data_IF_673129954834
#
_entry.id   IF_673129954834
#
_cell.length_a   1.000
_cell.length_b   1.000
_cell.length_c   1.000
_cell.angle_alpha   90.00
_cell.angle_beta   90.00
_cell.angle_gamma   90.00
#
_symmetry.space_group_name_H-M   'P 1'
#
loop_
_entity.id
_entity.type
_entity.pdbx_description
1 polymer ?
#
# COMPACT_ATOMS: atom_id res chain seq x y z
N UNK A 1 4.13 21.53 9.39
CA UNK A 1 4.16 21.01 7.64
C UNK A 1 2.95 20.19 8.00
N UNK A 2 3.07 20.00 6.63
CA UNK A 2 1.36 18.88 6.10
C UNK A 2 1.42 18.13 6.96
N UNK A 3 2.56 16.97 6.86
CA UNK A 3 2.43 15.65 7.26
C UNK A 3 2.33 15.83 8.87
N UNK A 4 2.76 16.34 9.53
CA UNK A 4 2.98 16.81 11.28
C UNK A 4 1.28 17.50 11.35
N UNK A 5 0.14 18.01 10.82
CA UNK A 5 -1.23 18.06 10.65
C UNK A 5 -1.78 16.86 10.19
N UNK A 6 -1.35 15.88 9.03
CA UNK A 6 -2.02 14.27 8.98
C UNK A 6 -1.36 13.60 10.14
N UNK A 7 -0.45 13.61 10.62
CA UNK A 7 -0.07 12.51 11.43
C UNK A 7 -1.18 13.05 13.02
N UNK A 8 -1.12 14.38 13.24
CA UNK A 8 -1.82 14.92 14.25
C UNK A 8 -3.48 14.47 14.18
N UNK A 9 -3.52 14.45 13.07
CA UNK A 9 -5.00 14.32 12.63
C UNK A 9 -5.51 12.69 13.20
N UNK A 10 -4.79 11.86 12.11
CA UNK A 10 -4.62 10.67 12.52
C UNK A 10 -4.38 10.16 14.29
N UNK A 11 -3.44 10.49 14.85
CA UNK A 11 -3.67 10.29 16.19
C UNK A 11 -4.65 10.57 16.94
N UNK A 12 -5.25 11.47 16.72
CA UNK A 12 -6.77 12.19 17.23
C UNK A 12 -8.00 11.01 16.95
N UNK A 13 -7.86 10.48 15.91
CA UNK A 13 -8.66 9.35 15.07
C UNK A 13 -8.61 8.03 15.67
N UNK A 14 -7.14 7.62 16.29
CA UNK A 14 -6.94 6.81 17.01
C UNK A 14 -7.40 6.43 18.15
N UNK A 15 -7.28 7.58 19.20
CA UNK A 15 -7.57 8.08 20.42
C UNK A 15 -8.93 7.44 20.08
N UNK A 16 -9.45 8.49 19.55
CA UNK A 16 -11.15 7.97 19.23
C UNK A 16 -11.29 6.58 19.42
N UNK A 17 -10.97 5.83 18.35
CA UNK A 17 -11.05 4.39 17.94
C UNK A 17 -10.91 3.57 19.19
N UNK A 18 -9.92 4.01 19.61
CA UNK A 18 -9.52 2.92 21.19
C UNK A 18 -11.23 3.26 21.99
N UNK A 19 -11.43 4.37 22.07
CA UNK A 19 -12.46 4.72 23.26
C UNK A 19 -13.78 3.90 23.00
N UNK A 20 -14.25 3.78 21.57
CA UNK A 20 -14.82 2.80 20.83
C UNK A 20 -14.75 0.94 21.36
N UNK A 21 -13.66 0.83 20.53
CA UNK A 21 -12.57 -0.69 20.53
C UNK A 21 -11.64 -0.52 21.30
N UNK A 22 -11.30 -0.99 22.48
CA UNK A 22 -9.93 -0.65 23.32
C UNK A 22 -9.00 -1.86 22.96
N UNK A 23 -7.57 -1.03 22.77
CA UNK A 23 -6.49 -2.18 22.36
C UNK A 23 -6.54 -3.58 22.25
N UNK A 24 -6.66 -4.19 23.31
CA UNK A 24 -6.54 -5.47 23.90
C UNK A 24 -8.13 -6.28 23.07
N UNK A 25 -9.33 -5.58 22.88
CA UNK A 25 -10.18 -5.79 22.18
C UNK A 25 -9.59 -6.07 20.16
N UNK A 26 -8.81 -5.08 20.57
CA UNK A 26 -8.57 -5.29 18.87
C UNK A 26 -7.39 -6.00 18.56
N UNK A 27 -6.97 -6.50 19.26
CA UNK A 27 -5.66 -7.62 19.22
C UNK A 27 -6.38 -8.85 19.30
N UNK A 28 -7.45 -9.01 20.12
CA UNK A 28 -8.02 -10.36 19.85
C UNK A 28 -8.57 -10.32 18.79
N UNK A 29 -9.39 -9.51 18.12
CA UNK A 29 -10.09 -9.64 16.58
C UNK A 29 -9.20 -9.78 15.40
N UNK A 30 -7.75 -9.18 15.76
CA UNK A 30 -6.94 -9.20 14.96
C UNK A 30 -6.23 -10.66 14.74
N UNK A 31 -5.90 -11.48 15.92
CA UNK A 31 -5.42 -12.82 16.09
C UNK A 31 -7.07 -13.91 15.72
N UNK A 32 -8.19 -13.61 15.86
CA UNK A 32 -9.22 -13.85 14.82
C UNK A 32 -9.03 -14.28 13.69
N UNK A 33 -8.57 -13.07 13.33
CA UNK A 33 -8.77 -12.65 11.97
C UNK A 33 -7.59 -13.72 11.34
N UNK A 34 -6.55 -13.67 11.80
CA UNK A 34 -5.13 -14.43 11.69
C UNK A 34 -5.27 -16.01 11.44
N UNK A 35 -6.04 -16.64 12.37
CA UNK A 35 -6.51 -17.87 12.75
C UNK A 35 -7.33 -18.33 11.46
N UNK A 36 -8.21 -17.92 11.31
CA UNK A 36 -9.61 -17.89 10.66
C UNK A 36 -8.72 -18.22 8.97
N UNK A 37 -7.79 -17.24 8.93
CA UNK A 37 -6.74 -17.56 7.30
C UNK A 37 -5.96 -18.36 7.22
N UNK A 38 -6.04 -19.09 8.56
CA UNK A 38 -5.18 -20.20 8.29
C UNK A 38 -6.18 -21.77 8.42
N UNK A 39 -6.72 -21.79 8.70
CA UNK A 39 -8.49 -22.78 8.87
C UNK A 39 -8.73 -22.74 7.86
N UNK A 40 -8.83 -22.12 6.92
CA UNK A 40 -10.22 -22.11 5.64
C UNK A 40 -10.04 -23.63 4.72
N UNK A 41 -10.92 -24.83 4.98
CA UNK A 41 -10.65 -26.00 4.96
C UNK A 41 -10.41 -26.09 3.05
N UNK A 42 -10.00 -27.47 2.66
CA UNK A 42 -10.05 -27.39 1.15
C UNK A 42 -11.40 -27.89 0.25
N UNK A 43 -12.52 -27.77 1.20
CA UNK A 43 -13.77 -28.14 0.72
C UNK A 43 -14.64 -27.47 0.24
N UNK A 44 -14.51 -25.70 0.29
CA UNK A 44 -15.24 -24.79 -0.57
C UNK A 44 -14.35 -24.10 -1.55
N UNK A 45 -14.62 -25.12 -2.23
CA UNK A 45 -14.53 -25.22 -4.01
C UNK A 45 -15.50 -24.41 -4.69
N UNK A 46 -16.22 -23.26 -4.35
CA UNK A 46 -17.08 -22.03 -5.13
C UNK A 46 -17.03 -20.69 -4.78
N UNK A 47 -16.16 -20.43 -4.25
CA UNK A 47 -15.58 -18.94 -4.78
C UNK A 47 -13.67 -19.31 -4.46
N UNK A 48 -13.07 -18.49 -5.46
CA UNK A 48 -12.19 -18.36 -5.55
C UNK A 48 -10.88 -17.24 -4.65
N UNK A 49 -11.44 -17.62 -3.46
CA UNK A 49 -10.97 -17.35 -1.95
C UNK A 49 -9.87 -18.02 -2.06
N UNK A 50 -8.70 -18.06 -2.96
CA UNK A 50 -7.27 -18.68 -2.36
C UNK A 50 -7.14 -18.16 -1.05
N UNK A 51 -6.42 -19.29 -0.52
CA UNK A 51 -6.03 -19.49 1.24
C UNK A 51 -5.05 -18.33 0.99
N UNK A 52 -5.27 -17.18 1.38
CA UNK A 52 -4.33 -15.90 1.65
C UNK A 52 -2.98 -16.35 2.12
N UNK A 53 -2.50 -16.48 1.79
CA UNK A 53 -0.81 -17.37 1.87
C UNK A 53 -0.31 -15.72 2.95
N UNK A 54 0.45 -16.53 4.15
CA UNK A 54 1.12 -15.00 5.14
C UNK A 54 2.09 -14.34 3.90
N UNK A 55 2.53 -13.60 4.54
CA UNK A 55 2.97 -12.43 3.38
C UNK A 55 2.31 -12.22 1.55
N UNK A 56 1.02 -12.50 1.20
CA UNK A 56 0.69 -12.66 0.10
C UNK A 56 0.95 -11.24 -0.64
N UNK A 57 1.01 -10.05 0.08
CA UNK A 57 1.01 -9.00 -0.69
C UNK A 57 2.80 -8.79 -1.09
N UNK A 58 3.71 -9.71 -0.35
CA UNK A 58 5.00 -9.70 -0.70
C UNK A 58 5.13 -11.08 -1.86
N UNK A 59 4.76 -11.30 -2.04
CA UNK A 59 4.82 -12.81 -2.99
C UNK A 59 4.60 -12.12 -4.05
N UNK A 60 2.87 -11.78 -4.03
CA UNK A 60 2.23 -10.78 -5.43
C UNK A 60 3.55 -9.91 -6.15
N UNK A 61 4.25 -8.86 -5.09
CA UNK A 61 5.49 -8.36 -5.70
C UNK A 61 6.32 -8.75 -6.30
N UNK A 62 6.92 -10.57 -5.43
CA UNK A 62 8.14 -11.20 -6.37
C UNK A 62 7.70 -11.56 -7.55
N UNK A 63 6.41 -11.23 -8.10
CA UNK A 63 5.86 -12.03 -9.73
C UNK A 63 7.25 -11.71 -10.43
N UNK A 64 7.66 -12.57 -11.60
CA UNK A 64 7.97 -11.77 -12.39
C UNK A 64 7.86 -10.52 -13.78
N UNK A 65 8.75 -9.77 -13.60
CA UNK A 65 8.39 -8.50 -14.44
C UNK A 65 7.96 -7.05 -13.36
N UNK A 66 7.62 -6.42 -14.13
CA UNK A 66 7.23 -4.95 -13.19
C UNK A 66 5.60 -5.25 -12.43
N UNK A 67 6.01 -5.19 -11.46
CA UNK A 67 4.50 -5.14 -10.17
C UNK A 67 4.05 -3.98 -10.45
N UNK A 68 2.74 -3.96 -10.68
CA UNK A 68 1.86 -2.77 -10.48
C UNK A 68 0.46 -2.61 -9.62
N UNK A 69 1.14 -1.85 -8.24
CA UNK A 69 0.31 -1.99 -7.03
C UNK A 69 -1.10 -0.20 -7.36
N UNK A 70 -2.16 -0.95 -8.41
CA UNK A 70 -3.31 0.53 -8.48
C UNK A 70 -3.65 0.95 -7.38
N UNK A 71 -3.97 2.12 -7.11
CA UNK A 71 -4.51 2.71 -6.02
C UNK A 71 -6.32 3.34 -6.18
N UNK A 72 -6.77 3.00 -5.45
CA UNK A 72 -8.15 3.19 -5.15
C UNK A 72 -7.84 4.90 -4.43
N UNK A 73 -8.34 5.70 -5.20
CA UNK A 73 -8.17 7.19 -4.29
C UNK A 73 -9.22 8.14 -5.50
N UNK A 74 -9.95 8.32 -3.67
CA UNK A 74 -11.04 9.65 -4.08
C UNK A 74 -10.69 10.92 -4.36
N UNK A 75 -9.62 11.58 -3.55
CA UNK A 75 -9.15 12.91 -3.22
C UNK A 75 -7.80 12.95 -2.62
N UNK A 76 -6.85 13.67 -3.06
CA UNK A 76 -5.81 14.51 -2.50
C UNK A 76 -5.62 15.42 -2.18
N UNK A 77 -4.80 15.78 -0.77
CA UNK A 77 -4.53 17.20 -0.51
C UNK A 77 -3.71 17.95 -1.70
N UNK A 78 -2.98 17.67 -2.77
CA UNK A 78 -2.48 18.23 -3.38
C UNK A 78 -3.02 18.15 -5.11
N UNK A 79 -4.29 17.65 -5.28
CA UNK A 79 -5.29 17.53 -6.39
C UNK A 79 -6.56 17.68 -6.12
N UNK A 80 -7.16 17.38 -4.86
CA UNK A 80 -8.41 18.20 -4.37
C UNK A 80 -9.11 16.45 -5.01
N UNK A 81 -10.23 17.00 -5.20
CA UNK A 81 -11.21 15.61 -5.53
C UNK A 81 -11.21 15.36 -7.26
N UNK A 82 -10.11 13.80 -7.61
CA UNK A 82 -9.89 12.75 -8.37
C UNK A 82 -10.83 12.51 -8.87
N UNK A 83 -12.22 11.74 -8.34
CA UNK A 83 -13.26 10.90 -8.76
C UNK A 83 -14.32 11.44 -8.12
N UNK A 84 -15.42 12.25 -8.86
CA UNK A 84 -16.56 13.15 -8.07
C UNK A 84 -17.46 11.42 -7.90
N UNK A 85 -17.69 11.01 -8.77
CA UNK A 85 -18.56 9.37 -9.11
C UNK A 85 -17.19 8.47 -8.51
N UNK A 86 -17.60 7.73 -7.43
CA UNK A 86 -16.46 7.05 -7.00
C UNK A 86 -17.07 5.49 -6.19
N UNK A 87 -17.23 4.59 -7.42
CA UNK A 87 -17.67 3.39 -7.08
C UNK A 87 -16.40 1.92 -6.81
N UNK A 88 -15.97 2.71 -6.11
CA UNK A 88 -14.68 2.20 -5.12
C UNK A 88 -14.17 0.58 -5.41
N UNK A 89 -15.26 -0.44 -5.40
CA UNK A 89 -15.95 -1.93 -5.80
C UNK A 89 -15.24 -2.09 -6.87
N UNK A 90 -16.06 -1.50 -8.00
CA UNK A 90 -15.99 -1.79 -9.27
C UNK A 90 -14.75 -1.27 -9.99
N UNK A 91 -14.34 -0.04 -9.35
CA UNK A 91 -12.59 0.23 -9.93
C UNK A 91 -11.32 -0.49 -8.99
N UNK A 92 -12.00 -1.26 -7.89
CA UNK A 92 -10.91 -2.67 -7.67
C UNK A 92 -10.92 -3.88 -8.63
N UNK A 93 -12.42 -3.89 -8.95
CA UNK A 93 -12.20 -5.21 -9.78
C UNK A 93 -11.71 -5.04 -11.23
N UNK A 94 -12.11 -4.01 -11.44
CA UNK A 94 -11.33 -3.21 -12.84
C UNK A 94 -9.85 -3.49 -12.89
N UNK A 95 -9.01 -3.30 -11.96
CA UNK A 95 -8.00 -3.10 -11.51
C UNK A 95 -7.09 -4.82 -11.38
N UNK A 96 -8.11 -5.68 -10.81
CA UNK A 96 -7.80 -6.71 -10.14
C UNK A 96 -7.87 -7.78 -11.94
N UNK A 97 -8.93 -7.41 -12.79
CA UNK A 97 -9.43 -7.81 -14.13
C UNK A 97 -8.14 -7.32 -15.14
N UNK A 98 -7.03 -6.20 -14.73
CA UNK A 98 -6.16 -5.63 -15.65
C UNK A 98 -5.14 -6.35 -15.23
N UNK A 99 -5.00 -7.04 -14.41
CA UNK A 99 -4.20 -7.99 -13.52
C UNK A 99 -3.16 -6.94 -12.79
N UNK A 100 -3.67 -6.56 -12.23
CA UNK A 100 -2.74 -5.39 -10.76
C UNK A 100 -2.50 -6.86 -10.19
N UNK A 101 -1.14 -6.36 -9.20
CA UNK A 101 -0.67 -7.15 -8.45
C UNK A 101 -0.95 -7.55 -6.79
N UNK A 102 -1.67 -6.07 -6.94
CA UNK A 102 -1.50 -5.60 -5.51
C UNK A 102 -3.00 -4.10 -5.75
N UNK A 103 -3.82 -4.08 -4.58
CA UNK A 103 -4.36 -2.81 -4.50
C UNK A 103 -3.80 -2.01 -3.84
N UNK A 104 -3.50 -0.52 -3.69
CA UNK A 104 -3.54 0.25 -3.06
C UNK A 104 -4.97 1.09 -2.47
N UNK A 105 -5.70 1.05 -1.12
CA UNK A 105 -6.46 1.48 -0.84
C UNK A 105 -6.63 2.74 0.31
N UNK A 106 -6.87 3.99 -0.44
CA UNK A 106 -6.74 4.90 0.85
C UNK A 106 -8.15 4.78 1.96
N UNK A 107 -7.41 4.86 3.21
CA UNK A 107 -8.43 5.18 4.24
C UNK A 107 -8.38 6.65 4.94
N UNK A 108 -7.58 6.99 4.93
CA UNK A 108 -7.50 8.22 5.64
C UNK A 108 -8.70 9.43 5.24
N UNK A 109 -9.52 9.37 6.09
CA UNK A 109 -10.65 9.98 5.92
C UNK A 109 -10.75 11.50 5.60
N UNK A 110 -9.97 12.39 5.90
CA UNK A 110 -9.97 14.17 6.04
C UNK A 110 -9.48 14.46 5.20
N UNK A 111 -8.14 14.20 4.26
CA UNK A 111 -7.51 14.91 3.11
C UNK A 111 -7.44 13.87 1.84
N UNK A 112 -7.75 12.29 2.30
CA UNK A 112 -7.99 11.81 1.32
C UNK A 112 -9.51 11.37 1.08
N UNK A 113 -10.49 11.65 1.58
CA UNK A 113 -11.75 10.98 1.35
C UNK A 113 -11.86 9.59 1.90
N UNK A 114 -10.60 9.08 2.10
CA UNK A 114 -11.02 7.43 2.55
C UNK A 114 -11.78 7.00 3.36
N UNK A 115 -11.87 5.47 3.61
CA UNK A 115 -12.68 4.71 4.59
C UNK A 115 -12.46 3.79 4.82
N UNK A 116 -11.81 3.11 6.24
CA UNK A 116 -11.88 1.74 6.43
C UNK A 116 -13.30 0.76 5.75
N UNK A 117 -14.01 1.21 5.47
CA UNK A 117 -14.84 0.31 4.94
C UNK A 117 -15.20 0.54 3.32
N UNK A 118 -14.11 1.30 2.52
CA UNK A 118 -13.45 1.29 1.36
C UNK A 118 -12.94 -0.84 1.02
N UNK A 119 -12.04 -0.72 2.24
CA UNK A 119 -11.11 -1.44 2.13
C UNK A 119 -11.92 -2.97 2.51
N UNK A 120 -12.70 -3.25 3.79
CA UNK A 120 -13.78 -3.87 4.05
C UNK A 120 -14.13 -4.56 2.49
N UNK A 121 -14.75 -3.31 2.01
CA UNK A 121 -15.90 -4.19 0.94
C UNK A 121 -14.85 -4.32 -0.13
N UNK A 122 -13.63 -3.89 -0.52
CA UNK A 122 -13.18 -4.21 -1.76
C UNK A 122 -12.83 -5.72 -1.18
N UNK A 123 -11.77 -5.86 -0.13
CA UNK A 123 -12.09 -7.45 0.33
C UNK A 123 -12.83 -8.29 0.21
N UNK A 124 -13.93 -8.17 -0.32
CA UNK A 124 -14.89 -9.17 -0.37
C UNK A 124 -15.21 -9.56 -1.94
N UNK A 125 -14.16 -8.60 -2.48
CA UNK A 125 -14.76 -8.74 -4.16
C UNK A 125 -13.31 -8.88 -5.16
N UNK A 126 -12.98 -9.02 -4.41
CA UNK A 126 -11.57 -9.28 -4.94
C UNK A 126 -10.18 -10.07 -4.22
N UNK A 127 -9.39 -11.05 -4.95
CA UNK A 127 -8.37 -11.58 -4.33
C UNK A 127 -7.51 -11.35 -4.58
N UNK A 128 -7.03 -10.47 -5.20
CA UNK A 128 -5.78 -9.63 -4.87
C UNK A 128 -5.29 -8.78 -3.61
N UNK A 129 -3.94 -9.26 -2.59
CA UNK A 129 -3.31 -8.74 -1.49
C UNK A 129 -4.17 -7.23 -1.87
N UNK A 130 -4.33 -6.61 -0.65
CA UNK A 130 -4.57 -5.08 0.06
C UNK A 130 -3.72 -4.58 0.45
N UNK A 131 -3.09 -2.63 0.07
CA UNK A 131 -2.38 -2.69 0.85
C UNK A 131 -3.37 -1.09 1.96
N UNK A 132 -3.13 -1.36 3.19
CA UNK A 132 -3.89 0.14 3.62
C UNK A 132 -3.32 0.87 3.96
N UNK A 133 -3.32 1.90 2.78
CA UNK A 133 -3.12 3.42 2.50
C UNK A 133 -3.25 4.65 3.63
N UNK A 134 -2.62 4.66 4.36
CA UNK A 134 -3.35 5.47 5.51
C UNK A 134 -1.21 6.13 6.63
N UNK A 135 -1.71 7.41 7.17
CA UNK A 135 -0.34 7.28 8.53
C UNK A 135 -0.71 6.60 9.46
N UNK A 136 0.48 5.66 9.69
CA UNK A 136 0.30 4.62 10.80
C UNK A 136 0.95 4.93 11.25
N UNK A 137 0.60 5.34 12.53
CA UNK A 137 1.21 6.01 13.76
C UNK A 137 1.09 5.28 15.16
N UNK A 138 0.48 4.52 15.05
CA UNK A 138 -0.07 3.60 16.02
C UNK A 138 -0.14 2.26 15.70
N UNK A 139 0.52 1.19 16.63
CA UNK A 139 0.17 -0.30 17.04
C UNK A 139 -1.07 -0.64 16.76
N UNK A 140 -2.41 0.41 16.76
CA UNK A 140 -3.47 0.01 16.67
C UNK A 140 -3.44 0.28 15.51
N UNK A 141 -3.60 0.57 14.48
CA UNK A 141 -3.85 0.86 13.16
C UNK A 141 -3.25 -0.59 12.65
N UNK A 142 -2.44 -1.10 12.98
CA UNK A 142 -2.03 -2.36 12.08
C UNK A 142 -2.43 -3.63 12.69
N UNK A 143 -3.10 -3.32 13.96
CA UNK A 143 -4.11 -4.54 14.54
C UNK A 143 -5.48 -4.41 13.27
N UNK A 144 -6.01 -3.00 13.38
CA UNK A 144 -7.19 -2.74 12.80
C UNK A 144 -6.67 -3.16 10.94
N UNK A 145 -6.13 -3.47 10.31
CA UNK A 145 -5.50 -3.02 9.11
C UNK A 145 -5.68 -4.64 8.98
N UNK A 146 -5.12 -5.15 9.90
CA UNK A 146 -5.69 -7.07 9.70
C UNK A 146 -6.96 -7.42 9.89
N UNK A 147 -7.91 -6.68 10.84
CA UNK A 147 -9.64 -6.99 11.40
C UNK A 147 -9.81 -6.73 9.75
N UNK A 148 -9.66 -5.36 9.09
CA UNK A 148 -10.63 -5.29 8.06
C UNK A 148 -9.93 -5.85 6.62
N UNK A 149 -9.14 -6.86 6.79
CA UNK A 149 -8.47 -7.82 5.72
C UNK A 149 -7.57 -7.14 5.06
N UNK A 150 -6.84 -6.09 5.56
CA UNK A 150 -5.46 -5.71 4.58
C UNK A 150 -4.67 -7.09 4.81
N UNK A 151 -3.79 -6.76 4.09
CA UNK A 151 -2.12 -7.94 3.62
C UNK A 151 -0.99 -6.85 3.81
N UNK A 152 -1.16 -6.09 3.47
CA UNK A 152 -0.16 -4.73 3.67
C UNK A 152 -0.63 -3.86 4.45
N UNK A 153 0.41 -3.23 5.57
CA UNK A 153 0.15 -1.51 6.13
C UNK A 153 1.22 -0.92 5.12
N UNK A 154 0.87 0.70 5.25
CA UNK A 154 1.92 1.69 5.22
C UNK A 154 2.74 1.86 6.00
N UNK A 155 4.38 2.17 6.55
CA UNK A 155 4.70 2.75 7.22
C UNK A 155 5.70 3.71 6.83
N UNK A 156 5.71 5.12 7.57
CA UNK A 156 6.53 6.38 6.78
C UNK A 156 7.88 6.86 7.59
N UNK A 157 8.80 6.36 6.93
CA UNK A 157 10.44 6.62 7.50
C UNK A 157 10.17 8.49 7.92
N UNK A 158 9.55 9.39 7.28
CA UNK A 158 9.59 10.60 7.49
C UNK A 158 8.43 11.31 8.90
N UNK A 159 7.97 9.42 9.71
CA UNK A 159 6.75 10.00 10.46
C UNK A 159 7.38 8.82 11.89
N UNK A 160 7.71 8.06 11.34
CA UNK A 160 8.81 6.87 12.38
C UNK A 160 10.00 6.89 12.67
N UNK A 161 10.70 7.20 14.07
CA UNK A 161 12.22 6.78 13.82
C UNK A 161 12.64 4.75 13.40
N UNK A 162 13.81 4.84 13.55
CA UNK A 162 14.09 3.21 13.31
C UNK A 162 13.42 2.22 13.90
N UNK A 163 13.42 2.45 15.59
CA UNK A 163 12.71 1.39 16.28
C UNK A 163 11.47 1.46 16.01
N UNK A 164 10.56 2.25 15.96
CA UNK A 164 9.13 2.21 15.40
C UNK A 164 8.43 1.33 14.57
N UNK A 165 9.59 1.77 13.49
CA UNK A 165 9.15 1.16 12.01
C UNK A 165 9.75 -0.56 12.37
N UNK A 166 10.77 -0.65 13.04
CA UNK A 166 11.34 -2.05 13.24
C UNK A 166 10.10 -2.90 14.36
N UNK A 167 9.51 -2.01 14.92
CA UNK A 167 8.35 -2.56 16.18
C UNK A 167 6.80 -2.67 15.14
N UNK A 168 6.59 -1.60 14.38
CA UNK A 168 5.91 -1.75 13.03
C UNK A 168 5.74 -3.09 12.78
N UNK A 169 7.45 -3.09 11.57
CA UNK A 169 7.61 -4.71 10.47
C UNK A 169 7.16 -5.60 11.60
N UNK A 170 7.29 -5.70 12.79
CA UNK A 170 7.30 -7.14 13.38
C UNK A 170 6.24 -7.52 13.55
N UNK A 171 5.12 -6.28 14.24
CA UNK A 171 4.04 -6.58 14.21
C UNK A 171 3.09 -7.12 13.14
N UNK A 172 4.01 -6.32 11.84
CA UNK A 172 3.52 -6.75 10.49
C UNK A 172 3.39 -8.58 10.57
N UNK A 173 4.74 -8.31 10.68
CA UNK A 173 4.90 -9.63 10.67
C UNK A 173 4.85 -11.08 11.54
N UNK A 174 3.99 -10.62 12.42
CA UNK A 174 3.10 -11.54 14.31
C UNK A 174 1.63 -11.36 13.51
N UNK A 175 1.32 -10.88 12.01
CA UNK A 175 -0.26 -11.05 11.93
C UNK A 175 0.19 -11.49 10.55
N UNK A 176 0.94 -12.10 9.72
CA UNK A 176 1.06 -12.30 8.64
C UNK A 176 1.18 -11.16 7.33
N UNK A 177 1.49 -10.24 8.13
CA UNK A 177 0.42 -9.26 6.91
C UNK A 177 2.26 -8.41 6.40
N UNK A 178 2.55 -8.03 5.59
CA UNK A 178 3.73 -7.30 4.75
C UNK A 178 3.64 -5.29 5.61
N UNK A 179 5.16 -5.15 5.47
CA UNK A 179 5.23 -3.64 5.56
C UNK A 179 5.78 -2.90 4.46
N UNK A 180 4.97 -1.90 3.83
CA UNK A 180 5.51 -1.30 2.94
C UNK A 180 6.10 -0.06 3.72
N UNK A 181 7.47 0.55 4.00
CA UNK A 181 8.13 1.32 4.25
C UNK A 181 8.46 2.32 2.96
N UNK A 182 7.86 3.54 3.01
CA UNK A 182 7.81 4.26 2.62
C UNK A 182 8.96 5.47 2.97
N UNK A 183 10.01 5.53 1.83
CA UNK A 183 10.90 6.69 2.36
C UNK A 183 11.10 7.97 1.14
N UNK A 184 12.10 8.91 1.12
CA UNK A 184 12.21 9.89 0.38
C UNK A 184 13.78 10.49 -0.24
N UNK A 185 14.43 9.93 0.74
CA UNK A 185 15.67 10.28 0.77
C UNK A 185 16.76 9.46 0.90
N UNK A 186 18.04 9.24 1.06
CA UNK A 186 19.58 8.16 1.79
C UNK A 186 18.96 7.87 3.24
N UNK A 187 19.02 8.68 3.73
CA UNK A 187 18.79 8.80 5.29
C UNK A 187 17.72 7.50 5.54
N UNK A 188 16.34 8.00 4.88
CA UNK A 188 14.91 7.43 4.84
C UNK A 188 15.13 5.89 4.67
N UNK A 189 16.28 5.90 3.53
CA UNK A 189 16.37 4.58 3.23
C UNK A 189 17.22 3.56 3.85
N UNK A 190 18.53 4.08 4.61
CA UNK A 190 19.30 3.64 5.83
C UNK A 190 18.25 3.35 6.54
N UNK A 191 17.63 4.14 7.38
CA UNK A 191 16.79 3.66 8.29
C UNK A 191 15.92 2.06 8.36
N UNK A 192 14.82 2.12 7.12
CA UNK A 192 14.53 1.63 6.47
C UNK A 192 15.14 0.15 6.68
N UNK A 193 16.19 0.23 6.02
CA UNK A 193 17.11 -1.00 5.93
C UNK A 193 17.44 -1.51 7.59
N UNK A 194 17.86 -0.51 8.38
CA UNK A 194 18.12 -1.35 9.78
C UNK A 194 16.88 -1.19 10.31
N UNK A 195 15.84 -1.05 10.07
CA UNK A 195 14.64 -1.36 10.74
C UNK A 195 14.37 -3.18 10.57
N UNK A 196 14.84 -3.08 9.12
CA UNK A 196 14.71 -4.27 8.55
C UNK A 196 13.36 -4.76 7.46
N UNK A 197 13.24 -3.49 6.77
CA UNK A 197 12.25 -3.49 6.06
C UNK A 197 12.68 -4.61 4.33
N UNK A 198 11.61 -5.38 4.02
CA UNK A 198 11.59 -6.12 3.17
C UNK A 198 11.42 -5.50 1.79
N UNK A 199 10.27 -4.63 1.98
CA UNK A 199 9.60 -3.31 0.74
C UNK A 199 10.06 -2.29 0.99
N UNK A 200 10.50 -1.69 0.13
CA UNK A 200 10.94 -0.03 0.44
C UNK A 200 10.38 0.68 -0.86
N UNK A 201 9.30 1.99 -0.41
CA UNK A 201 8.16 2.31 -1.41
C UNK A 201 9.59 3.58 -1.60
N UNK A 202 10.14 4.21 -2.69
CA UNK A 202 10.83 5.47 -2.72
C UNK A 202 9.57 6.72 -3.07
N UNK A 203 9.25 7.55 -2.27
CA UNK A 203 7.83 8.51 -2.75
C UNK A 203 8.29 9.74 -3.39
N UNK A 204 8.40 9.23 -5.15
CA UNK A 204 8.61 10.73 -5.76
C UNK A 204 8.21 12.29 -5.67
N UNK A 205 7.21 12.08 -5.02
CA UNK A 205 6.31 13.09 -4.18
C UNK A 205 7.26 13.95 -3.22
N UNK A 206 7.61 15.06 -3.05
CA UNK A 206 8.10 15.85 -1.68
C UNK A 206 6.91 16.20 -0.98
N UNK A 207 6.99 15.89 0.06
CA UNK A 207 5.34 15.94 0.86
C UNK A 207 5.51 17.34 1.40
N UNK A 208 6.65 18.25 1.24
CA UNK A 208 6.36 19.38 1.68
C UNK A 208 5.61 20.68 0.68
N UNK A 209 6.17 20.27 -0.77
CA UNK A 209 6.10 21.60 -1.33
C UNK A 209 4.81 20.37 -3.10
N UNK A 210 4.89 19.56 -2.80
CA UNK A 210 4.37 18.76 -3.55
C UNK A 210 4.43 18.30 -5.11
N UNK A 211 5.84 18.58 -5.10
CA UNK A 211 6.56 18.57 -6.38
C UNK A 211 6.51 17.24 -6.52
N UNK A 212 7.25 16.82 -7.75
CA UNK A 212 6.90 15.42 -8.37
C UNK A 212 8.23 15.19 -8.85
N UNK A 213 9.71 14.52 -8.40
CA UNK A 213 10.81 14.53 -9.12
C UNK A 213 11.21 12.88 -9.24
N UNK A 214 10.49 12.55 -10.49
CA UNK A 214 10.57 10.96 -11.49
C UNK A 214 11.92 10.66 -10.96
N UNK A 215 13.28 11.52 -10.96
CA UNK A 215 14.30 10.79 -11.04
C UNK A 215 14.93 10.31 -9.56
N UNK A 216 14.16 10.47 -8.73
CA UNK A 216 14.68 10.30 -6.98
C UNK A 216 14.52 8.68 -7.61
N UNK A 217 13.62 7.94 -7.83
CA UNK A 217 13.47 6.21 -7.35
C UNK A 217 14.91 5.82 -8.25
N UNK A 218 15.07 6.10 -9.73
CA UNK A 218 16.03 5.82 -10.08
C UNK A 218 17.27 5.85 -9.08
N UNK A 219 17.54 7.50 -9.10
CA UNK A 219 18.22 7.35 -8.11
C UNK A 219 18.88 6.86 -6.93
N UNK A 220 17.89 6.36 -6.12
CA UNK A 220 17.60 5.77 -5.11
C UNK A 220 17.76 4.24 -5.19
N UNK A 221 17.52 3.78 -6.14
CA UNK A 221 17.43 1.92 -6.28
C UNK A 221 18.94 1.65 -6.19
N UNK A 222 20.31 2.26 -6.31
CA UNK A 222 21.18 1.87 -6.04
C UNK A 222 21.50 1.32 -4.68
N UNK A 223 20.78 2.39 -3.72
CA UNK A 223 21.12 1.97 -2.15
C UNK A 223 20.46 0.99 -1.30
N UNK A 224 19.59 -0.11 -2.46
CA UNK A 224 18.89 -0.72 -1.82
C UNK A 224 19.10 -2.17 -2.23
N UNK A 225 19.47 -3.25 -1.48
CA UNK A 225 19.76 -4.78 -2.10
C UNK A 225 18.70 -5.17 -2.94
N UNK A 226 19.47 -6.35 -3.85
CA UNK A 226 18.26 -6.59 -4.38
C UNK A 226 17.38 -7.90 -3.49
N UNK A 227 17.79 -8.28 -2.68
CA UNK A 227 16.73 -9.26 -1.79
C UNK A 227 15.73 -8.12 -1.22
N UNK A 228 16.01 -7.19 -1.14
CA UNK A 228 14.74 -5.86 -0.82
C UNK A 228 14.03 -5.61 -2.01
N UNK A 229 12.58 -5.84 -2.32
CA UNK A 229 11.92 -5.05 -2.73
C UNK A 229 11.35 -3.29 -3.15
N UNK A 230 11.59 -2.99 -4.32
CA UNK A 230 11.67 -1.77 -4.64
C UNK A 230 10.79 -1.07 -5.33
N UNK A 231 9.88 -0.21 -5.11
CA UNK A 231 8.72 0.32 -5.33
C UNK A 231 8.72 1.81 -5.35
N UNK A 232 8.44 2.38 -6.87
CA UNK A 232 8.44 3.88 -7.32
C UNK A 232 6.91 4.16 -6.95
N UNK A 233 6.70 5.45 -5.96
CA UNK A 233 5.75 5.71 -5.87
C UNK A 233 5.57 7.13 -6.43
N UNK A 234 4.20 7.96 -6.83
CA UNK A 234 3.84 8.80 -7.82
C UNK A 234 5.05 9.37 -9.08
N UNK A 235 4.36 10.10 -9.60
CA UNK A 235 4.82 10.44 -11.08
C UNK A 235 4.67 9.58 -12.01
N UNK A 236 4.57 8.27 -12.12
CA UNK A 236 4.25 7.65 -13.42
C UNK A 236 2.99 8.09 -14.43
N UNK A 237 3.31 8.74 -15.64
CA UNK A 237 2.20 8.39 -16.56
C UNK A 237 2.27 8.30 -17.63
N UNK A 238 3.34 7.64 -18.33
CA UNK A 238 3.64 6.88 -19.88
C UNK A 238 4.34 5.57 -19.68
N UNK A 239 4.47 5.15 -20.75
CA UNK A 239 4.83 3.31 -20.62
C UNK A 239 6.56 3.45 -21.17
N UNK A 240 7.36 4.58 -20.94
CA UNK A 240 8.55 5.26 -20.90
C UNK A 240 9.21 5.71 -19.85
N UNK A 241 8.03 6.04 -19.03
CA UNK A 241 8.14 6.37 -17.61
C UNK A 241 8.69 4.80 -16.85
N UNK A 242 7.50 3.93 -17.43
CA UNK A 242 7.57 2.37 -16.85
C UNK A 242 8.50 1.75 -17.66
N UNK A 243 9.44 1.89 -18.50
CA UNK A 243 10.33 1.41 -19.03
C UNK A 243 11.79 2.07 -18.60
N UNK A 244 11.85 3.20 -18.12
CA UNK A 244 12.84 3.39 -17.34
C UNK A 244 12.72 3.22 -16.13
N UNK A 245 11.73 2.96 -15.00
CA UNK A 245 11.73 2.43 -14.24
C UNK A 245 12.56 1.16 -13.84
N UNK A 246 11.75 0.01 -14.96
CA UNK A 246 12.76 -1.37 -15.12
C UNK A 246 13.95 -1.60 -15.63
N UNK A 247 14.61 -0.63 -16.30
CA UNK A 247 15.73 -1.09 -16.91
C UNK A 247 16.80 -0.27 -15.80
N UNK A 248 16.25 0.23 -14.83
CA UNK A 248 16.29 1.04 -13.29
C UNK A 248 16.69 -0.24 -12.42
N UNK A 249 16.12 -1.47 -12.30
CA UNK A 249 15.79 -2.47 -11.53
C UNK A 249 15.14 -2.10 -10.65
N UNK A 250 13.53 -1.09 -10.82
CA UNK A 250 12.68 -1.04 -9.84
C UNK A 250 11.69 -2.39 -10.01
N UNK A 251 11.37 -3.18 -9.10
CA UNK A 251 10.45 -4.26 -8.75
C UNK A 251 8.94 -4.08 -9.21
N UNK A 252 8.95 -2.62 -8.70
CA UNK A 252 7.07 -2.34 -9.21
C UNK A 252 6.67 -0.95 -8.63
N UNK A 253 5.77 -0.42 -9.37
CA UNK A 253 5.63 0.90 -8.98
C UNK A 253 4.09 0.95 -8.13
N UNK A 254 3.50 1.99 -7.55
CA UNK A 254 1.93 2.34 -6.87
C UNK A 254 1.95 3.44 -7.70
N UNK A 255 0.60 3.76 -8.32
CA UNK A 255 -0.24 4.30 -9.08
C UNK A 255 -1.52 4.49 -8.83
N UNK A 256 -1.92 5.83 -8.57
CA UNK A 256 -3.43 6.30 -8.50
C UNK A 256 -3.57 7.60 -9.45
N UNK A 257 -3.23 8.49 -9.24
CA UNK A 257 -4.13 9.72 -10.38
C UNK A 257 -4.23 9.39 -11.63
N UNK A 258 -3.19 8.40 -12.68
CA UNK A 258 -3.01 8.47 -14.03
C UNK A 258 -4.21 7.10 -13.89
N UNK A 259 -4.10 5.94 -13.61
CA UNK A 259 -5.23 4.93 -13.29
C UNK A 259 -6.85 5.64 -13.01
N UNK A 260 -6.49 6.30 -11.85
CA UNK A 260 -8.34 6.82 -11.19
C UNK A 260 -8.92 7.87 -12.87
N UNK A 261 -8.25 8.37 -12.97
CA UNK A 261 -8.33 9.17 -14.51
C UNK A 261 -8.43 8.45 -15.98
N UNK A 262 -8.44 7.14 -15.62
CA UNK A 262 -8.16 6.56 -17.02
C UNK A 262 -9.68 5.94 -17.55
N UNK A 263 -9.99 6.05 -18.77
CA UNK A 263 -11.08 5.66 -19.05
C UNK A 263 -11.54 3.87 -19.04
N UNK A 264 -10.02 3.84 -19.66
CA UNK A 264 -9.59 2.01 -19.99
C UNK A 264 -8.15 2.16 -19.02
N UNK A 265 -8.63 1.16 -18.05
CA UNK A 265 -7.58 0.73 -16.99
C UNK A 265 -6.68 -0.36 -17.54
N UNK A 266 -7.07 -1.46 -17.89
CA UNK A 266 -6.87 -2.45 -18.77
C UNK A 266 -5.82 -2.26 -19.75
N UNK A 267 -6.26 -1.33 -20.83
CA UNK A 267 -5.61 -1.04 -21.86
C UNK A 267 -4.45 -0.51 -21.41
N UNK A 268 -4.51 0.66 -20.80
CA UNK A 268 -2.95 1.22 -19.68
C UNK A 268 -2.01 0.18 -19.55
N UNK A 269 -2.51 -0.70 -18.30
CA UNK A 269 -2.05 -1.68 -17.75
C UNK A 269 -1.31 -2.29 -18.45
N UNK A 270 -1.77 -3.30 -19.49
CA UNK A 270 -1.13 -3.62 -20.87
C UNK A 270 -0.81 -3.53 -21.50
N UNK A 271 -0.63 -2.02 -21.81
CA UNK A 271 0.53 -1.73 -22.87
C UNK A 271 1.86 -1.44 -21.83
N UNK A 272 1.93 -1.01 -20.69
CA UNK A 272 2.88 -0.83 -19.89
C UNK A 272 3.44 -2.11 -19.15
N UNK A 273 2.81 -3.08 -19.39
CA UNK A 273 3.52 -4.40 -19.09
C UNK A 273 4.30 -4.79 -20.43
N UNK A 274 3.44 -4.46 -21.56
CA UNK A 274 4.67 -4.89 -22.53
C UNK A 274 5.97 -4.64 -22.65
N UNK A 275 5.78 -3.27 -22.17
CA UNK A 275 7.38 -2.63 -21.88
C UNK A 275 8.68 -3.06 -21.15
N UNK A 276 8.11 -4.25 -20.15
CA UNK A 276 8.96 -4.66 -19.41
C UNK A 276 9.50 -6.27 -19.70
N UNK A 277 9.09 -6.29 -20.81
CA UNK A 277 9.48 -8.02 -21.71
C UNK A 277 8.33 -8.17 -22.34
#
# INVERSE_FOLDING_TARGET
MILDTLAASTRRRVEAAKENIPLSTMMDLASQASESEREVPLTCVQRNVSKESVFSFEKALKAPGMSFICEVKKASPSKGLIASDFPYVDIAKDYEAAGAAAISVLTEPEYFLGSNEYLKKIRRHVSVPLLRKDFTVDPYQIFEAKVIGASAVLLICALLDTETLRTGIHLCDSLGMSALVEAHDEEEIKSALRAGARIIGVNNRNLKTFSVDFSNSIRLRSLVPDDVLFIAESGVKSADDIRLLHEAGVDGVLIGETLMRAADKKKILDSWKKTCG
#
